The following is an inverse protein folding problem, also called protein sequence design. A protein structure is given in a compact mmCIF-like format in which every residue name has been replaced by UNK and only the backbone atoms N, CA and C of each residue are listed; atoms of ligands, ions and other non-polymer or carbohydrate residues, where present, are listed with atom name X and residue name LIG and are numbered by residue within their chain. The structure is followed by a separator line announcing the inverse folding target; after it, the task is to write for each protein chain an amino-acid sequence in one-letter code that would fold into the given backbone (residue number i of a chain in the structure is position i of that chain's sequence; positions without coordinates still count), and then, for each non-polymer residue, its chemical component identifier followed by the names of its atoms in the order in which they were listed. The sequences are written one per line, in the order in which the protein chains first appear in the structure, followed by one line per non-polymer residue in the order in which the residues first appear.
data_IF_384813449082
#
_entry.id   IF_384813449082
#
_cell.length_a   1.000
_cell.length_b   1.000
_cell.length_c   1.000
_cell.angle_alpha   90.00
_cell.angle_beta   90.00
_cell.angle_gamma   90.00
#
_symmetry.space_group_name_H-M   'P 1'
#
loop_
_entity.id
_entity.type
_entity.pdbx_description
1 polymer ?
#
# COMPACT_ATOMS: atom_id res chain seq x y z
N UNK A 1 5.38 -1.09 -15.08
CA UNK A 1 6.02 -2.69 -14.76
C UNK A 1 4.60 -3.09 -13.93
N UNK A 2 4.29 -2.49 -12.76
CA UNK A 2 3.13 -3.37 -12.08
C UNK A 2 1.67 -3.23 -12.74
N UNK A 3 1.65 -2.45 -13.52
CA UNK A 3 0.49 -2.40 -14.47
C UNK A 3 0.49 -3.67 -15.03
N UNK A 4 1.69 -3.79 -15.79
CA UNK A 4 1.41 -4.96 -17.24
C UNK A 4 1.83 -6.19 -16.14
N UNK A 5 2.12 -6.16 -15.23
CA UNK A 5 2.27 -7.63 -14.35
C UNK A 5 0.72 -7.85 -14.46
N UNK A 6 0.48 -6.91 -13.35
CA UNK A 6 -1.46 -7.18 -12.80
C UNK A 6 -2.52 -7.37 -14.39
N UNK A 7 -1.94 -7.27 -15.07
CA UNK A 7 -2.79 -7.10 -16.68
C UNK A 7 -2.71 -8.47 -17.16
N UNK A 8 -1.53 -9.09 -17.01
CA UNK A 8 -1.10 -10.51 -17.35
C UNK A 8 -1.63 -11.33 -16.29
N UNK A 9 -1.67 -11.06 -14.94
CA UNK A 9 -1.78 -12.05 -14.30
C UNK A 9 -3.25 -12.25 -13.75
N UNK A 10 -4.05 -10.98 -14.10
CA UNK A 10 -5.76 -10.85 -13.86
C UNK A 10 -6.18 -11.98 -15.48
N UNK A 11 -5.79 -11.23 -16.41
CA UNK A 11 -6.18 -11.54 -17.37
C UNK A 11 -7.16 -10.80 -17.77
N UNK A 12 -7.22 -9.67 -17.64
CA UNK A 12 -8.14 -8.66 -17.76
C UNK A 12 -8.76 -8.33 -18.85
N UNK A 13 -10.78 -8.36 -19.14
CA UNK A 13 -11.14 -7.94 -20.46
C UNK A 13 -10.49 -6.40 -20.29
N UNK A 14 -10.83 -6.43 -22.09
CA UNK A 14 -10.81 -4.72 -22.02
C UNK A 14 -11.86 -4.36 -21.73
N UNK A 15 -13.21 -4.10 -21.30
CA UNK A 15 -13.80 -3.83 -20.08
C UNK A 15 -13.92 -4.00 -18.89
N UNK A 16 -13.13 -4.91 -18.37
CA UNK A 16 -12.56 -4.85 -16.86
C UNK A 16 -12.09 -3.88 -17.06
N UNK A 17 -10.89 -3.71 -17.50
CA UNK A 17 -9.66 -2.81 -17.85
C UNK A 17 -10.45 -1.36 -17.15
N UNK A 18 -10.66 -0.67 -18.14
CA UNK A 18 -11.45 0.14 -18.16
C UNK A 18 -11.98 0.65 -17.12
N UNK A 19 -13.02 -0.16 -16.03
CA UNK A 19 -13.51 0.22 -14.94
C UNK A 19 -12.45 -0.57 -13.87
N UNK A 20 -11.32 -0.97 -13.91
CA UNK A 20 -10.68 -1.39 -12.52
C UNK A 20 -9.65 -0.41 -12.78
N UNK A 21 -8.66 0.01 -13.63
CA UNK A 21 -7.99 1.13 -13.68
C UNK A 21 -8.12 2.26 -12.60
N UNK A 22 -8.83 3.22 -12.99
CA UNK A 22 -9.41 4.33 -12.40
C UNK A 22 -10.01 4.26 -11.70
N UNK A 23 -10.15 2.71 -10.54
CA UNK A 23 -10.16 2.46 -9.26
C UNK A 23 -8.99 2.35 -8.61
N UNK A 24 -7.79 1.38 -8.94
CA UNK A 24 -7.14 0.84 -8.94
C UNK A 24 -6.16 2.48 -8.57
N UNK A 25 -6.08 3.26 -9.41
CA UNK A 25 -5.03 4.43 -9.68
C UNK A 25 -5.66 5.56 -8.45
N UNK A 26 -7.07 5.62 -8.55
CA UNK A 26 -7.13 6.34 -7.03
C UNK A 26 -7.10 5.32 -5.69
N UNK A 27 -7.14 4.21 -5.39
CA UNK A 27 -6.67 4.04 -4.58
C UNK A 27 -5.11 3.93 -4.06
N UNK A 28 -4.21 3.65 -5.47
CA UNK A 28 -3.07 3.86 -5.28
C UNK A 28 -2.63 4.92 -4.76
N UNK A 29 -3.22 6.20 -5.43
CA UNK A 29 -3.20 7.20 -4.79
C UNK A 29 -2.88 7.63 -3.69
N UNK A 30 -4.30 7.50 -3.07
CA UNK A 30 -4.98 7.82 -1.36
C UNK A 30 -3.93 6.84 -0.73
N UNK A 31 -3.93 5.39 -0.61
CA UNK A 31 -2.53 4.86 0.27
C UNK A 31 -1.00 5.37 0.22
N UNK A 32 -0.82 5.65 -0.59
CA UNK A 32 0.40 6.61 -0.90
C UNK A 32 0.44 7.50 -0.52
N UNK A 33 -0.66 8.42 -0.04
CA UNK A 33 -0.08 9.70 0.55
C UNK A 33 -0.22 9.39 2.21
N UNK A 34 -1.28 8.68 2.29
CA UNK A 34 -1.46 8.08 3.86
C UNK A 34 -0.03 7.26 4.16
N UNK A 35 0.74 6.26 3.57
CA UNK A 35 1.71 5.72 3.70
C UNK A 35 2.95 7.02 4.07
N UNK A 36 3.11 7.65 2.74
CA UNK A 36 4.56 8.51 2.81
C UNK A 36 4.11 10.24 3.59
N UNK A 37 3.16 10.71 3.33
CA UNK A 37 3.02 11.82 3.96
C UNK A 37 2.64 11.62 5.84
N UNK A 38 1.77 10.71 6.25
CA UNK A 38 1.47 10.51 7.13
C UNK A 38 2.28 8.88 8.34
N UNK A 39 2.12 7.98 7.60
CA UNK A 39 3.01 7.09 8.83
C UNK A 39 4.31 7.26 8.29
N UNK A 40 4.76 6.96 7.29
CA UNK A 40 6.16 7.77 7.30
C UNK A 40 7.19 8.97 7.84
N UNK A 41 6.23 10.24 8.10
CA UNK A 41 6.54 10.91 8.60
C UNK A 41 6.27 10.65 10.30
N UNK A 42 5.42 10.32 10.67
CA UNK A 42 5.31 10.15 12.39
C UNK A 42 6.31 8.80 12.58
N UNK A 43 6.75 7.74 12.04
CA UNK A 43 7.73 6.79 12.57
C UNK A 43 8.95 7.54 12.10
N UNK A 44 9.41 8.58 11.58
CA UNK A 44 10.89 9.41 11.56
C UNK A 44 10.79 10.21 12.87
N UNK A 45 9.44 11.06 12.91
CA UNK A 45 9.46 12.12 14.29
C UNK A 45 9.50 10.72 15.49
N UNK A 46 9.36 9.66 15.36
CA UNK A 46 9.42 9.07 16.59
C UNK A 46 10.97 8.55 17.08
N UNK A 47 11.85 7.97 15.68
CA UNK A 47 13.40 7.67 15.95
C UNK A 47 14.08 8.73 16.04
N UNK A 48 13.54 9.63 15.48
CA UNK A 48 14.79 11.15 15.88
C UNK A 48 14.33 12.01 17.35
N UNK A 49 13.14 11.70 17.99
CA UNK A 49 12.63 12.10 19.51
C UNK A 49 13.27 10.96 20.54
N UNK A 50 12.92 9.97 20.07
CA UNK A 50 12.88 8.35 21.06
C UNK A 50 13.84 8.74 22.37
N UNK A 51 14.88 9.40 22.54
CA UNK A 51 15.63 8.95 23.72
C UNK A 51 15.40 10.13 24.63
N UNK A 52 14.90 11.39 24.04
CA UNK A 52 14.35 12.61 24.94
C UNK A 52 12.74 12.51 25.02
N UNK A 53 11.96 11.87 24.72
CA UNK A 53 10.33 11.48 24.19
C UNK A 53 9.71 10.84 25.53
N UNK A 54 8.86 12.13 25.83
CA UNK A 54 7.81 12.06 27.63
C UNK A 54 7.16 10.86 27.11
N UNK A 55 6.51 10.69 27.82
CA UNK A 55 5.13 9.79 27.76
C UNK A 55 3.88 10.31 27.20
N UNK A 56 3.78 11.60 27.28
CA UNK A 56 2.66 12.29 27.01
C UNK A 56 2.48 12.51 25.44
N UNK A 57 4.32 12.91 25.29
CA UNK A 57 4.38 12.75 23.23
C UNK A 57 4.39 11.40 23.06
N UNK A 58 4.78 10.37 23.57
CA UNK A 58 4.58 9.18 23.13
C UNK A 58 3.43 8.62 22.84
N UNK A 59 2.35 9.38 23.65
CA UNK A 59 0.65 8.92 23.43
C UNK A 59 0.26 9.82 22.62
N UNK A 60 0.67 10.84 21.92
CA UNK A 60 0.24 11.57 20.93
C UNK A 60 0.28 10.69 19.76
N UNK A 61 1.94 10.69 19.72
CA UNK A 61 2.30 9.73 18.59
C UNK A 61 1.68 8.46 17.91
N UNK A 62 1.51 8.08 18.87
CA UNK A 62 0.56 6.30 19.12
C UNK A 62 -1.15 6.74 18.60
N UNK A 63 -1.21 7.65 19.05
CA UNK A 63 -2.61 7.80 18.67
C UNK A 63 -2.62 8.66 16.83
N UNK A 64 -1.80 9.44 17.01
CA UNK A 64 -1.57 9.52 15.62
C UNK A 64 -1.77 8.70 14.46
N UNK A 65 -0.48 7.80 14.65
CA UNK A 65 -0.48 6.53 14.11
C UNK A 65 -1.54 5.82 13.87
N UNK A 66 -2.12 4.84 14.89
CA UNK A 66 -3.40 4.73 15.10
C UNK A 66 -4.55 5.10 13.50
N UNK A 67 -4.74 6.53 14.00
CA UNK A 67 -5.23 7.09 13.15
C UNK A 67 -5.03 6.91 11.64
N UNK A 68 -3.69 7.03 11.36
CA UNK A 68 -3.29 6.54 10.12
C UNK A 68 -3.34 5.48 9.24
N UNK A 69 -3.27 4.72 10.28
CA UNK A 69 -3.45 3.07 10.08
C UNK A 69 -5.34 2.93 9.88
N UNK A 70 -6.13 3.66 11.18
CA UNK A 70 -7.28 3.77 10.54
C UNK A 70 -7.81 3.67 9.17
N UNK A 71 -7.17 5.02 8.78
CA UNK A 71 -7.40 5.65 7.70
C UNK A 71 -7.27 4.49 6.21
N UNK A 72 -5.64 3.77 6.32
CA UNK A 72 -5.41 2.38 5.49
C UNK A 72 -6.41 2.02 5.81
N UNK A 73 -6.91 1.28 6.71
CA UNK A 73 -7.57 0.12 7.02
C UNK A 73 -8.97 0.55 6.03
N UNK A 74 -9.80 1.79 6.36
CA UNK A 74 -10.87 2.14 5.43
C UNK A 74 -10.69 2.32 4.28
N UNK A 75 -9.67 2.31 3.97
CA UNK A 75 -9.21 2.51 1.89
C UNK A 75 -9.29 1.35 1.72
N UNK A 76 -8.83 0.29 2.23
CA UNK A 76 -8.51 -0.79 1.70
C UNK A 76 -9.57 -1.36 1.74
N UNK A 77 -10.60 -1.36 2.66
CA UNK A 77 -12.01 -1.78 2.56
C UNK A 77 -13.00 -1.13 1.33
N UNK A 78 -12.76 0.00 1.40
CA UNK A 78 -13.43 0.36 0.04
C UNK A 78 -13.14 0.22 -1.37
N UNK A 79 -12.16 -0.20 -1.21
CA UNK A 79 -11.62 -0.62 -2.33
C UNK A 79 -11.73 -1.74 -2.84
N UNK A 80 -11.32 -3.04 -2.03
CA UNK A 80 -12.23 -4.18 -1.84
C UNK A 80 -14.27 -4.13 -2.51
N UNK A 81 -14.35 -3.67 -2.03
CA UNK A 81 -16.11 -2.90 -2.13
C UNK A 81 -16.14 -2.26 -3.48
N UNK A 82 -15.28 -1.65 -4.13
CA UNK A 82 -15.27 -1.00 -5.40
C UNK A 82 -15.21 -1.70 -6.28
N UNK A 83 -14.00 -3.03 -6.03
CA UNK A 83 -13.82 -4.21 -7.08
C UNK A 83 -14.30 -4.99 -7.22
N UNK A 84 -15.45 -5.63 -6.04
CA UNK A 84 -16.60 -6.13 -6.06
C UNK A 84 -17.64 -6.49 -6.78
N UNK A 85 -17.71 -4.90 -7.32
CA UNK A 85 -18.59 -4.94 -8.60
C UNK A 85 -18.12 -5.12 -10.35
N UNK A 86 -16.75 -5.21 -10.27
CA UNK A 86 -16.07 -4.94 -11.74
C UNK A 86 -15.28 -6.31 -11.71
N UNK A 87 -14.52 -7.21 -10.61
CA UNK A 87 -13.98 -8.71 -10.49
C UNK A 87 -14.68 -9.35 -10.21
N UNK A 88 -14.46 -10.56 -11.06
CA UNK A 88 -15.05 -11.83 -9.63
C UNK A 88 -13.43 -11.71 -8.70
N UNK A 89 -14.49 -12.44 -7.63
CA UNK A 89 -14.05 -12.99 -6.07
C UNK A 89 -12.20 -13.55 -6.55
N UNK A 90 -12.18 -14.07 -7.57
CA UNK A 90 -10.81 -15.10 -8.07
C UNK A 90 -9.73 -14.17 -8.73
N UNK A 91 -10.45 -13.20 -9.27
CA UNK A 91 -9.48 -11.96 -9.63
C UNK A 91 -9.52 -10.89 -9.11
N UNK A 92 -9.79 -11.11 -7.48
CA UNK A 92 -9.21 -9.78 -6.79
C UNK A 92 -8.62 -10.87 -5.73
N UNK A 93 -8.89 -12.19 -5.90
CA UNK A 93 -7.58 -12.72 -4.73
C UNK A 93 -6.30 -12.87 -5.54
N UNK A 94 -6.63 -12.79 -7.19
CA UNK A 94 -5.45 -12.84 -8.14
C UNK A 94 -4.97 -11.51 -7.95
N UNK A 95 -5.23 -10.52 -8.14
CA UNK A 95 -4.75 -9.13 -7.62
C UNK A 95 -3.70 -8.88 -6.40
N UNK A 96 -4.24 -9.35 -5.46
CA UNK A 96 -3.69 -9.66 -3.90
C UNK A 96 -2.54 -10.50 -4.05
N UNK A 97 -3.03 -11.76 -4.92
CA UNK A 97 -1.19 -12.32 -5.00
C UNK A 97 -0.17 -11.75 -6.52
N UNK A 98 -0.40 -10.93 -7.21
CA UNK A 98 0.05 -10.38 -8.02
C UNK A 98 1.19 -9.35 -7.02
N UNK A 99 0.05 -8.66 -6.31
CA UNK A 99 0.68 -7.15 -5.23
C UNK A 99 1.61 -7.82 -4.18
N UNK A 100 1.86 -9.04 -3.81
CA UNK A 100 2.37 -9.69 -2.81
C UNK A 100 4.04 -10.32 -3.79
N UNK A 101 3.85 -10.88 -4.65
CA UNK A 101 4.70 -11.21 -5.54
C UNK A 101 5.89 -9.56 -5.91
N UNK A 102 4.82 -8.38 -6.18
CA UNK A 102 5.43 -7.17 -6.76
C UNK A 102 6.50 -7.35 -5.87
N UNK A 103 5.44 -6.75 -4.12
CA UNK A 103 6.39 -6.40 -3.48
C UNK A 103 7.57 -7.28 -3.04
N UNK A 104 7.49 -8.95 -2.80
CA UNK A 104 8.73 -9.46 -2.61
C UNK A 104 10.03 -9.14 -3.48
N UNK A 105 9.82 -9.10 -5.13
CA UNK A 105 10.69 -8.86 -6.24
C UNK A 105 10.93 -8.05 -5.75
N UNK A 106 10.41 -6.61 -5.33
CA UNK A 106 11.08 -5.36 -4.98
C UNK A 106 12.03 -5.03 -4.21
N UNK A 107 11.47 -5.75 -2.83
CA UNK A 107 12.09 -6.59 -2.05
C UNK A 107 13.57 -6.87 -1.76
N UNK A 108 13.74 -7.94 -2.99
CA UNK A 108 14.47 -8.58 -3.16
C UNK A 108 15.73 -7.68 -4.07
N UNK A 109 15.19 -7.06 -4.63
CA UNK A 109 16.37 -6.27 -5.86
C UNK A 109 16.61 -5.50 -4.76
N UNK A 110 16.38 -4.50 -3.62
CA UNK A 110 16.54 -3.99 -2.94
C UNK A 110 17.88 -4.13 -1.95
N UNK A 111 17.28 -5.67 -1.91
CA UNK A 111 18.56 -6.58 -1.08
C UNK A 111 20.50 -6.78 -1.58
N UNK A 112 19.72 -7.08 -3.65
CA UNK A 112 20.79 -6.86 -4.09
C UNK A 112 21.66 -5.40 -3.88
N UNK A 113 21.08 -4.47 -4.48
CA UNK A 113 21.47 -3.80 -4.42
C UNK A 113 22.44 -2.98 -2.88
N UNK A 114 21.69 -3.02 -1.58
CA UNK A 114 22.20 -2.92 -0.75
C UNK A 114 23.78 -3.87 -0.40
N UNK A 115 23.51 -5.62 -1.14
CA UNK A 115 25.10 -6.12 -1.48
C UNK A 115 25.79 -5.89 -2.19
N UNK A 116 25.59 -4.91 -2.97
CA UNK A 116 26.63 -4.39 -4.45
C UNK A 116 27.14 -3.48 -4.05
N UNK A 117 26.66 -2.45 -3.00
CA UNK A 117 27.36 -1.66 -2.27
C UNK A 117 28.64 -1.62 -1.31
N UNK A 118 28.83 -2.68 -0.83
CA UNK A 118 30.19 -3.18 -0.13
C UNK A 118 31.11 -3.58 -1.14
#
# INVERSE_FOLDING_TARGET
LKASVITEKLDLTEREAQQFWPIYNAHEKETSAIRFEEIKSIRIEIRENIENMTDKKANELLKKLSKAENKMHKSRLEFANNLSGVLSPKKIILLKIAEDDFKKKMMAELRKRKKGRN
#
